data_IF_319190135999
#
_entry.id   IF_319190135999
#
_cell.length_a   1.000
_cell.length_b   1.000
_cell.length_c   1.000
_cell.angle_alpha   90.00
_cell.angle_beta   90.00
_cell.angle_gamma   90.00
#
_symmetry.space_group_name_H-M   'P 1'
#
loop_
_entity.id
_entity.type
_entity.pdbx_description
1 polymer ?
#
# COMPACT_ATOMS: atom_id res chain seq x y z
N UNK A 1 1.05 -53.18 -30.58
CA UNK A 1 0.21 -52.14 -29.41
C UNK A 1 1.79 -51.25 -29.40
N UNK A 2 0.93 -49.55 -29.53
CA UNK A 2 1.74 -48.30 -29.41
C UNK A 2 1.70 -47.63 -28.00
N UNK A 3 2.63 -48.01 -27.19
CA UNK A 3 2.46 -46.88 -26.05
C UNK A 3 2.37 -45.28 -25.98
N UNK A 4 1.41 -44.74 -26.35
CA UNK A 4 1.48 -42.97 -26.78
C UNK A 4 1.69 -42.87 -25.38
N UNK A 5 2.50 -42.01 -25.20
CA UNK A 5 3.49 -41.34 -23.79
C UNK A 5 2.60 -40.06 -23.90
N UNK A 6 1.52 -39.73 -23.17
CA UNK A 6 0.77 -38.56 -23.26
C UNK A 6 2.02 -37.48 -22.47
N UNK A 7 2.55 -36.77 -23.19
CA UNK A 7 3.13 -35.33 -21.97
C UNK A 7 2.35 -34.40 -21.89
N UNK A 8 1.82 -34.42 -20.73
CA UNK A 8 1.12 -33.36 -19.95
C UNK A 8 2.29 -32.64 -19.66
N UNK A 9 2.29 -31.00 -20.56
CA UNK A 9 3.08 -30.32 -20.40
C UNK A 9 2.15 -28.80 -19.45
N UNK A 10 2.19 -29.65 -18.32
CA UNK A 10 1.68 -27.92 -17.29
C UNK A 10 2.45 -26.81 -17.43
N UNK A 11 2.03 -25.86 -18.22
CA UNK A 11 2.27 -24.54 -18.02
C UNK A 11 1.75 -23.73 -16.85
N UNK A 12 2.88 -24.16 -15.76
CA UNK A 12 2.68 -22.97 -15.28
C UNK A 12 2.24 -21.83 -15.26
N UNK A 13 1.11 -20.92 -15.65
CA UNK A 13 0.94 -20.18 -15.59
C UNK A 13 1.46 -19.15 -14.23
N UNK A 14 2.46 -18.83 -14.08
CA UNK A 14 3.03 -17.46 -13.57
C UNK A 14 2.06 -16.46 -13.46
N UNK A 15 0.87 -16.23 -13.15
CA UNK A 15 0.76 -14.94 -13.23
C UNK A 15 1.71 -13.81 -12.69
N UNK A 16 2.21 -13.03 -13.63
CA UNK A 16 2.89 -12.03 -13.28
C UNK A 16 1.96 -11.07 -12.63
N UNK A 17 1.96 -11.31 -11.16
CA UNK A 17 1.43 -10.28 -10.52
C UNK A 17 1.96 -8.66 -11.10
N UNK A 18 0.61 -7.72 -11.43
CA UNK A 18 1.00 -6.33 -12.05
C UNK A 18 2.05 -5.55 -10.90
N UNK A 19 2.93 -4.70 -10.85
CA UNK A 19 3.15 -4.06 -10.02
C UNK A 19 2.20 -3.18 -9.45
N UNK A 20 2.01 -3.21 -8.03
CA UNK A 20 1.06 -2.32 -7.43
C UNK A 20 1.85 -0.84 -7.25
N UNK A 21 1.27 -0.08 -7.80
CA UNK A 21 1.77 1.48 -7.52
C UNK A 21 1.50 2.12 -6.57
N UNK A 22 2.08 3.20 -5.66
CA UNK A 22 1.95 3.52 -4.47
C UNK A 22 2.30 4.94 -4.23
N UNK A 23 1.57 6.13 -4.27
CA UNK A 23 1.62 7.27 -3.88
C UNK A 23 1.70 7.49 -2.50
N UNK A 24 3.66 7.10 -2.05
CA UNK A 24 3.99 7.93 -0.54
C UNK A 24 3.79 9.42 -0.80
N UNK A 25 3.69 9.28 0.90
CA UNK A 25 3.28 11.37 1.21
C UNK A 25 2.16 11.91 0.02
N UNK A 26 1.38 11.26 -0.27
CA UNK A 26 0.41 11.83 -1.55
C UNK A 26 -0.31 13.27 -1.02
N UNK A 27 0.05 13.39 0.46
CA UNK A 27 -0.42 14.88 0.73
C UNK A 27 0.38 15.98 0.50
N UNK A 28 2.00 15.39 -0.02
CA UNK A 28 2.83 16.38 -0.03
C UNK A 28 2.89 16.59 -1.50
N UNK A 29 1.96 16.59 -2.46
CA UNK A 29 1.68 16.45 -3.93
C UNK A 29 0.85 17.67 -4.13
N UNK A 30 0.77 18.67 -4.98
CA UNK A 30 0.18 20.12 -5.19
C UNK A 30 -1.10 19.81 -5.35
N UNK A 31 -1.87 18.63 -5.45
CA UNK A 31 -3.24 18.37 -5.60
C UNK A 31 -3.25 16.67 -4.47
N UNK A 32 -3.25 16.94 -3.77
CA UNK A 32 -3.49 15.62 -3.16
C UNK A 32 -4.79 14.49 -3.19
N UNK A 33 -4.57 13.35 -3.47
CA UNK A 33 -5.78 12.48 -3.70
C UNK A 33 -5.82 12.67 -5.38
N UNK A 34 -5.88 13.95 -5.78
CA UNK A 34 -5.71 14.04 -7.65
C UNK A 34 -4.82 13.67 -8.43
N UNK A 35 -3.78 13.88 -7.67
CA UNK A 35 -2.12 13.76 -8.39
C UNK A 35 -2.14 12.35 -8.75
N UNK A 36 -2.47 11.57 -7.12
CA UNK A 36 -2.25 9.98 -8.03
C UNK A 36 -3.81 9.15 -8.86
N UNK A 37 -4.88 9.89 -7.98
CA UNK A 37 -5.69 9.79 -8.94
C UNK A 37 -5.82 9.39 -10.67
N UNK A 38 -5.37 10.75 -10.81
CA UNK A 38 -5.73 11.33 -11.90
C UNK A 38 -4.20 10.22 -13.43
N UNK A 39 -3.34 10.15 -11.98
CA UNK A 39 -2.29 9.03 -12.81
C UNK A 39 -2.60 7.12 -12.53
N UNK A 40 -3.85 7.43 -12.12
CA UNK A 40 -4.29 5.57 -12.15
C UNK A 40 -3.57 4.76 -11.06
N UNK A 41 -2.90 5.43 -9.96
CA UNK A 41 -2.00 4.58 -8.96
C UNK A 41 -3.34 3.48 -7.95
N UNK A 42 -2.76 2.55 -7.94
CA UNK A 42 -3.33 1.46 -6.85
C UNK A 42 -3.83 1.67 -5.36
N UNK A 43 -2.46 2.48 -5.09
CA UNK A 43 -2.46 2.97 -4.18
C UNK A 43 -1.74 4.38 -3.33
N UNK A 44 -2.43 5.11 -2.73
CA UNK A 44 -2.76 6.26 -2.29
C UNK A 44 -2.25 6.21 -0.65
N UNK A 45 -1.33 6.99 0.30
CA UNK A 45 -0.94 7.27 1.38
C UNK A 45 -1.11 8.35 2.02
N UNK A 46 -1.64 8.56 3.01
CA UNK A 46 -2.42 9.19 3.57
C UNK A 46 -1.59 9.88 5.12
N UNK A 47 -1.08 10.61 5.85
CA UNK A 47 -0.39 10.27 7.39
C UNK A 47 -1.31 10.91 8.27
N UNK A 48 -1.30 10.43 9.62
CA UNK A 48 -2.75 11.08 10.18
C UNK A 48 -2.69 10.98 11.58
N UNK A 49 -2.88 12.70 11.96
CA UNK A 49 -3.02 13.30 13.45
C UNK A 49 -4.24 12.81 14.03
N UNK A 50 -3.96 13.06 14.95
CA UNK A 50 -5.23 13.89 15.44
C UNK A 50 -4.94 15.05 16.45
N UNK A 51 -6.42 15.78 16.15
CA UNK A 51 -6.16 17.17 16.43
C UNK A 51 -7.52 17.83 16.38
N UNK A 52 -8.02 18.69 17.65
CA UNK A 52 -9.24 18.93 18.23
C UNK A 52 -10.38 18.30 17.38
N UNK A 53 -9.66 16.98 17.61
CA UNK A 53 -10.77 16.14 17.04
C UNK A 53 -10.94 15.52 15.67
N UNK A 54 -10.30 16.00 15.30
CA UNK A 54 -10.28 16.06 13.42
C UNK A 54 -9.32 14.78 13.42
N UNK A 55 -9.36 14.02 12.31
CA UNK A 55 -7.97 13.50 11.58
C UNK A 55 -7.35 14.46 10.55
N UNK A 56 -6.13 15.22 10.60
CA UNK A 56 -5.39 16.14 10.64
C UNK A 56 -4.17 15.10 9.50
N UNK A 57 -4.18 15.49 8.21
CA UNK A 57 -2.86 15.10 7.51
C UNK A 57 -1.59 16.05 7.09
N UNK A 58 -0.60 15.91 7.97
CA UNK A 58 0.66 15.75 7.73
C UNK A 58 1.59 15.26 7.58
N UNK A 59 2.93 15.31 7.21
CA UNK A 59 3.85 14.92 7.62
C UNK A 59 4.38 14.80 9.70
N UNK A 60 4.90 16.36 9.42
CA UNK A 60 5.63 16.29 10.63
C UNK A 60 4.20 16.73 11.44
N UNK A 61 4.47 16.46 13.20
CA UNK A 61 3.58 17.45 14.11
C UNK A 61 2.96 18.69 14.01
N UNK A 62 4.19 19.39 13.84
CA UNK A 62 4.23 21.03 13.71
C UNK A 62 3.78 22.07 12.10
N UNK A 63 3.47 20.65 11.18
CA UNK A 63 2.37 20.98 9.99
C UNK A 63 1.17 20.65 10.05
N UNK A 64 0.79 19.92 11.48
CA UNK A 64 -0.92 19.85 11.80
C UNK A 64 -1.89 20.67 11.57
N UNK A 65 -2.26 21.08 10.84
CA UNK A 65 -3.61 21.63 10.51
C UNK A 65 -4.93 21.21 10.07
N UNK A 66 -6.24 21.94 10.99
CA UNK A 66 -7.71 21.55 10.95
C UNK A 66 -7.95 21.89 9.44
N UNK A 67 -7.20 22.69 8.89
CA UNK A 67 -7.82 22.62 7.17
C UNK A 67 -7.46 22.09 6.72
N UNK A 68 -6.17 20.97 6.72
CA UNK A 68 -5.86 19.80 5.63
C UNK A 68 -6.01 18.20 6.61
N UNK A 69 -8.01 17.99 6.32
CA UNK A 69 -8.13 16.76 7.49
C UNK A 69 -8.22 16.01 6.13
N UNK A 70 -8.10 14.17 6.52
CA UNK A 70 -8.26 13.18 6.07
C UNK A 70 -10.10 13.33 5.08
N UNK A 71 -10.91 13.87 5.70
CA UNK A 71 -11.97 14.06 4.81
C UNK A 71 -12.35 14.98 4.58
N UNK A 72 -11.83 15.96 3.77
CA UNK A 72 -11.69 17.14 2.89
C UNK A 72 -10.44 17.09 1.86
N UNK A 73 -9.50 16.17 2.09
CA UNK A 73 -8.46 16.13 1.19
C UNK A 73 -8.44 14.50 0.61
N UNK A 74 -9.16 13.82 1.22
CA UNK A 74 -9.46 12.58 0.86
C UNK A 74 -10.63 11.57 0.42
N UNK A 75 -11.44 11.90 1.35
CA UNK A 75 -12.61 10.93 1.55
C UNK A 75 -13.62 11.68 0.74
N UNK A 76 -14.01 12.72 1.19
CA UNK A 76 -14.58 13.36 0.37
C UNK A 76 -14.52 13.40 -1.27
N UNK A 77 -13.33 13.56 -1.59
CA UNK A 77 -12.87 13.81 -3.69
C UNK A 77 -13.34 11.87 -3.38
N UNK A 78 -12.59 11.29 -2.67
CA UNK A 78 -12.87 9.69 -3.16
C UNK A 78 -14.49 8.78 -3.17
N UNK A 79 -15.52 9.23 -2.31
CA UNK A 79 -16.57 9.33 -2.81
C UNK A 79 -17.46 10.02 -3.77
N UNK A 80 -17.39 11.00 -4.11
CA UNK A 80 -17.23 11.89 -5.57
C UNK A 80 -17.19 11.11 -6.44
N UNK A 81 -15.87 10.41 -6.49
CA UNK A 81 -15.35 9.22 -7.98
C UNK A 81 -15.86 8.07 -7.83
N UNK A 82 -16.32 7.77 -6.38
CA UNK A 82 -16.95 6.69 -6.89
C UNK A 82 -18.77 6.41 -7.13
N UNK A 83 -19.16 7.45 -7.01
CA UNK A 83 -20.56 8.11 -7.54
C UNK A 83 -20.60 7.81 -8.98
N UNK A 84 -19.54 8.91 -9.13
CA UNK A 84 -19.16 8.73 -10.85
C UNK A 84 -18.76 7.66 -11.42
N UNK A 85 -18.24 6.72 -11.12
CA UNK A 85 -18.01 5.58 -11.62
C UNK A 85 -18.72 4.39 -11.51
N UNK A 86 -19.96 4.79 -10.75
CA UNK A 86 -21.07 3.53 -10.47
C UNK A 86 -20.88 2.87 -9.21
N UNK A 87 -19.97 3.32 -8.52
CA UNK A 87 -19.82 2.20 -7.27
C UNK A 87 -18.36 1.89 -7.03
N UNK A 88 -17.39 2.38 -7.85
CA UNK A 88 -15.83 2.10 -7.66
C UNK A 88 -15.12 3.19 -7.54
N UNK A 89 -13.73 3.63 -6.98
CA UNK A 89 -12.91 4.33 -7.33
C UNK A 89 -12.65 4.40 -8.63
N UNK A 90 -12.25 3.80 -9.35
CA UNK A 90 -11.79 3.92 -10.91
C UNK A 90 -13.16 3.70 -11.33
N UNK A 91 -13.00 3.89 -12.93
CA UNK A 91 -13.38 3.21 -13.97
C UNK A 91 -13.11 1.90 -14.33
N UNK A 92 -13.93 1.29 -14.86
CA UNK A 92 -14.11 -0.66 -15.08
C UNK A 92 -13.87 -1.18 -13.94
N UNK A 93 -14.36 -0.83 -12.83
CA UNK A 93 -14.48 -1.92 -12.01
C UNK A 93 -13.07 -1.77 -10.83
N UNK A 94 -12.56 -1.07 -10.88
CA UNK A 94 -10.56 -0.79 -10.87
C UNK A 94 -10.92 -0.44 -8.77
N UNK A 95 -10.37 -0.97 -8.10
CA UNK A 95 -10.48 -0.73 -6.80
C UNK A 95 -9.58 0.02 -6.55
N UNK A 96 -9.46 0.39 -5.62
CA UNK A 96 -8.48 1.38 -4.51
C UNK A 96 -8.03 1.30 -3.37
N UNK A 97 -6.46 1.26 -3.24
CA UNK A 97 -6.14 0.91 -1.90
C UNK A 97 -5.71 2.10 -1.18
N UNK A 98 -6.53 2.45 0.07
CA UNK A 98 -6.20 3.78 1.04
C UNK A 98 -4.58 2.96 2.03
N UNK A 99 -3.99 3.84 2.06
CA UNK A 99 -2.70 3.59 3.27
C UNK A 99 -3.09 4.67 4.45
N UNK A 100 -3.44 4.70 5.50
CA UNK A 100 -3.27 5.32 6.24
C UNK A 100 -2.38 5.13 7.73
N UNK A 101 -1.38 6.03 7.31
CA UNK A 101 0.05 5.94 8.81
C UNK A 101 -0.64 6.90 9.79
N UNK A 102 -0.55 5.91 10.75
CA UNK A 102 -1.16 7.04 12.86
C UNK A 102 0.18 6.99 12.96
N UNK A 103 0.13 8.17 13.09
CA UNK A 103 2.04 8.88 13.29
C UNK A 103 1.47 9.02 14.80
N UNK A 104 0.50 8.92 15.64
CA UNK A 104 0.65 9.27 16.74
C UNK A 104 -0.92 8.93 17.39
N UNK A 105 -0.93 8.08 19.00
CA UNK A 105 -2.12 8.21 19.71
C UNK A 105 -3.33 6.95 18.51
N UNK A 106 -2.74 6.08 18.17
CA UNK A 106 -3.40 4.72 17.55
C UNK A 106 -5.00 4.58 18.09
N UNK A 107 -4.80 4.74 19.21
CA UNK A 107 -6.48 3.68 19.67
C UNK A 107 -7.04 4.63 18.99
N UNK A 108 -7.13 6.60 19.61
CA UNK A 108 -7.84 7.35 19.74
C UNK A 108 -8.55 7.58 18.22
N UNK A 109 -7.55 7.49 17.23
CA UNK A 109 -7.33 8.11 16.03
C UNK A 109 -8.39 6.79 15.50
N UNK A 110 -8.01 5.76 15.64
CA UNK A 110 -8.59 4.31 14.92
C UNK A 110 -10.62 5.02 15.40
N UNK A 111 -10.59 5.39 17.03
CA UNK A 111 -11.96 5.70 17.16
C UNK A 111 -12.32 6.46 16.28
N UNK A 112 -12.17 7.72 16.09
CA UNK A 112 -12.84 8.67 15.14
C UNK A 112 -12.48 8.15 13.68
N UNK A 113 -11.61 7.54 13.09
CA UNK A 113 -11.81 6.73 11.97
C UNK A 113 -13.20 6.22 11.49
N UNK A 114 -13.12 5.19 12.57
CA UNK A 114 -14.27 4.20 12.71
C UNK A 114 -15.52 5.10 12.57
N UNK A 115 -15.91 6.05 13.57
CA UNK A 115 -16.80 6.94 13.75
C UNK A 115 -17.16 7.47 11.99
N UNK A 116 -16.04 8.22 11.89
CA UNK A 116 -16.26 9.57 10.72
C UNK A 116 -16.21 7.99 8.88
N UNK A 117 -15.49 7.07 9.20
CA UNK A 117 -16.19 5.92 8.02
C UNK A 117 -17.11 5.05 8.00
N UNK A 118 -17.90 4.86 9.05
CA UNK A 118 -18.83 3.87 9.16
C UNK A 118 -20.11 4.39 8.61
N UNK A 119 -20.49 5.80 8.49
CA UNK A 119 -21.61 5.96 7.59
C UNK A 119 -21.57 5.46 5.92
N UNK A 120 -19.97 5.46 5.34
CA UNK A 120 -19.54 5.24 4.28
C UNK A 120 -19.29 3.73 3.89
N UNK A 121 -19.52 2.84 4.83
CA UNK A 121 -19.03 1.79 4.59
C UNK A 121 -19.43 0.91 2.91
N UNK A 122 -20.72 1.16 3.22
CA UNK A 122 -21.21 0.64 1.27
C UNK A 122 -20.69 0.83 0.58
N UNK A 123 -20.46 2.63 0.67
CA UNK A 123 -19.82 3.41 -0.60
C UNK A 123 -18.20 2.62 -0.90
N UNK A 124 -17.31 2.72 0.30
CA UNK A 124 -16.30 2.36 0.72
C UNK A 124 -15.99 0.34 0.09
N UNK A 125 -17.14 0.18 -0.06
CA UNK A 125 -16.57 -1.65 -0.42
C UNK A 125 -15.55 -2.03 -1.10
N UNK A 126 -15.04 -0.67 -2.23
CA UNK A 126 -14.54 -1.74 -3.00
C UNK A 126 -13.07 -0.76 -2.99
N UNK A 127 -12.91 -0.10 -1.94
CA UNK A 127 -11.76 0.93 -1.27
C UNK A 127 -11.22 -0.12 -0.34
N UNK A 128 -9.99 -0.88 -0.48
CA UNK A 128 -8.95 -1.46 0.40
C UNK A 128 -8.75 -0.36 1.64
N UNK A 129 -9.02 -0.60 2.72
CA UNK A 129 -7.92 0.28 3.81
C UNK A 129 -7.11 0.07 4.59
N UNK A 130 -6.40 0.11 4.69
CA UNK A 130 -5.12 -0.21 5.57
C UNK A 130 -4.83 0.81 6.91
N UNK A 131 -4.64 0.01 7.70
CA UNK A 131 -3.66 1.03 8.71
C UNK A 131 -2.43 1.10 8.85
N UNK A 132 -1.20 1.83 9.09
CA UNK A 132 -0.03 1.46 9.46
C UNK A 132 0.70 2.50 10.25
N UNK A 133 1.81 2.60 11.13
CA UNK A 133 2.31 3.41 11.77
C UNK A 133 1.98 3.23 13.55
N UNK A 134 0.97 3.99 14.10
CA UNK A 134 1.05 3.73 15.53
C UNK A 134 -0.63 3.25 15.83
N UNK A 135 -0.49 2.23 14.78
CA UNK A 135 -1.46 1.06 14.62
C UNK A 135 -1.67 0.18 15.48
N UNK A 136 -2.76 -0.27 16.30
CA UNK A 136 -3.27 -1.27 17.55
C UNK A 136 -1.93 -2.64 17.26
N UNK A 137 -2.13 -3.43 18.58
CA UNK A 137 -1.72 -4.73 18.57
C UNK A 137 -2.32 -5.17 17.71
N UNK A 138 -1.62 -6.52 17.50
CA UNK A 138 -2.12 -7.63 16.71
C UNK A 138 -3.04 -8.13 17.34
N UNK A 139 -3.12 -8.54 18.43
CA UNK A 139 -4.01 -9.14 19.29
C UNK A 139 -5.44 -8.58 19.53
N UNK A 140 -5.31 -7.03 18.81
CA UNK A 140 -6.87 -5.92 19.14
C UNK A 140 -7.39 -6.05 17.19
N UNK A 141 -6.56 -5.98 16.72
CA UNK A 141 -6.89 -6.57 15.20
C UNK A 141 -8.77 -6.72 14.79
N UNK A 142 -9.29 -7.82 15.67
CA UNK A 142 -10.28 -7.89 15.51
C UNK A 142 -11.41 -7.02 16.26
N UNK A 143 -11.11 -6.50 17.19
CA UNK A 143 -11.91 -5.44 17.59
C UNK A 143 -12.30 -3.92 16.91
N UNK A 144 -11.70 -3.96 15.43
CA UNK A 144 -11.87 -2.80 14.59
C UNK A 144 -12.74 -3.16 13.62
N UNK A 145 -13.84 -2.32 12.82
CA UNK A 145 -14.42 -2.86 11.48
C UNK A 145 -14.09 -3.40 10.89
N UNK A 146 -14.19 -4.70 10.03
CA UNK A 146 -13.67 -5.47 8.93
C UNK A 146 -13.73 -4.55 7.73
N UNK A 147 -13.77 -3.34 7.64
CA UNK A 147 -13.45 -2.41 6.69
C UNK A 147 -11.91 -2.14 6.55
N UNK A 148 -11.59 -2.64 7.75
CA UNK A 148 -10.03 -1.94 8.08
C UNK A 148 -9.58 -3.64 8.19
N UNK A 149 -8.23 -2.86 7.23
CA UNK A 149 -7.29 -4.20 7.17
C UNK A 149 -5.71 -3.21 7.59
N UNK A 150 -4.70 -4.38 7.90
CA UNK A 150 -3.75 -3.55 8.86
C UNK A 150 -2.31 -3.60 7.65
N UNK A 151 -1.55 -2.82 8.16
CA UNK A 151 -0.35 -3.15 6.98
C UNK A 151 0.66 -3.32 8.33
N UNK A 152 1.36 -4.83 7.72
CA UNK A 152 1.97 -6.13 8.27
C UNK A 152 3.46 -5.49 8.64
N UNK A 153 4.02 -6.06 9.37
CA UNK A 153 5.45 -5.81 9.87
C UNK A 153 6.65 -7.08 10.05
N UNK A 154 7.59 -6.66 9.20
CA UNK A 154 8.70 -8.28 8.74
C UNK A 154 8.63 -8.80 10.33
N UNK A 155 8.99 -7.95 11.74
CA UNK A 155 9.59 -8.60 12.75
C UNK A 155 9.03 -8.62 13.85
N UNK A 156 7.40 -8.52 13.40
CA UNK A 156 5.80 -9.13 14.59
C UNK A 156 5.91 -10.51 14.14
N UNK A 157 5.76 -11.33 14.84
CA UNK A 157 4.86 -12.16 15.21
C UNK A 157 3.27 -12.30 15.18
N UNK A 158 2.39 -13.06 14.38
CA UNK A 158 0.93 -12.22 14.02
C UNK A 158 0.21 -13.92 14.79
N UNK A 159 -0.80 -13.79 15.49
CA UNK A 159 -2.03 -15.09 15.74
C UNK A 159 -2.83 -15.04 14.49
N UNK A 160 -2.99 -16.39 14.33
CA UNK A 160 -3.57 -16.23 12.86
C UNK A 160 -4.95 -15.88 12.29
N UNK A 161 -5.68 -15.14 13.87
CA UNK A 161 -6.37 -14.48 13.49
C UNK A 161 -6.33 -13.10 13.02
N UNK A 162 -5.62 -12.51 13.18
CA UNK A 162 -5.15 -11.28 13.56
C UNK A 162 -4.22 -11.11 11.95
N UNK A 163 -3.65 -12.33 11.67
CA UNK A 163 -2.42 -12.61 10.07
C UNK A 163 -3.88 -12.54 9.05
N UNK A 164 -4.50 -12.58 8.80
CA UNK A 164 -5.95 -12.33 8.45
C UNK A 164 -6.21 -11.00 8.11
N UNK A 165 -6.28 -10.22 8.80
CA UNK A 165 -6.16 -8.97 8.93
C UNK A 165 -5.58 -8.13 8.02
N UNK A 166 -4.40 -8.57 7.42
CA UNK A 166 -2.76 -7.90 7.00
C UNK A 166 -2.82 -7.88 5.70
N UNK A 167 -3.49 -7.09 4.85
CA UNK A 167 -3.51 -6.89 3.60
C UNK A 167 -2.16 -7.10 2.92
N UNK A 168 -1.06 -6.16 3.77
CA UNK A 168 0.45 -6.57 2.87
C UNK A 168 1.46 -6.22 4.20
N UNK A 169 2.21 -7.06 3.91
CA UNK A 169 3.99 -6.90 5.04
C UNK A 169 4.85 -5.65 4.55
N UNK A 170 4.90 -4.63 5.03
CA UNK A 170 6.16 -3.94 4.95
C UNK A 170 7.28 -3.63 5.86
N UNK A 171 8.30 -3.58 5.01
CA UNK A 171 10.09 -3.35 6.02
C UNK A 171 10.22 -2.21 5.27
N UNK A 172 11.02 -1.99 6.31
CA UNK A 172 12.07 -0.85 5.71
C UNK A 172 13.54 -1.27 4.79
N UNK A 173 14.07 -0.37 3.71
CA UNK A 173 15.13 -1.02 3.23
C UNK A 173 16.33 -1.15 3.91
N UNK A 174 16.26 -0.18 4.79
CA UNK A 174 17.28 -0.13 5.88
C UNK A 174 17.17 -1.17 6.70
N UNK A 175 16.53 -2.24 6.95
CA UNK A 175 16.03 -3.40 7.86
C UNK A 175 16.78 -4.50 6.50
N UNK A 176 17.26 -4.47 5.51
CA UNK A 176 17.80 -5.63 4.69
C UNK A 176 19.71 -5.13 4.37
N UNK A 177 19.92 -3.47 4.65
CA UNK A 177 20.78 -3.53 4.14
C UNK A 177 21.40 -1.46 3.97
N UNK A 178 21.88 -1.27 4.03
CA UNK A 178 22.60 0.07 4.21
C UNK A 178 21.35 1.22 3.31
N UNK A 179 21.23 2.58 3.39
CA UNK A 179 20.63 3.64 2.57
C UNK A 179 21.19 3.59 0.95
N UNK A 180 20.38 3.01 0.21
CA UNK A 180 20.26 3.26 -1.01
C UNK A 180 19.93 3.77 -1.98
N UNK A 181 21.02 4.50 -3.13
CA UNK A 181 20.48 5.61 -3.56
C UNK A 181 19.63 5.30 -5.27
N UNK A 182 19.82 4.24 -5.20
CA UNK A 182 19.22 3.48 -7.22
C UNK A 182 20.52 4.10 -8.08
N UNK A 183 21.83 4.34 -7.61
CA UNK A 183 22.24 4.18 -8.85
C UNK A 183 23.37 3.20 -9.21
N UNK A 184 23.51 2.32 -8.45
CA UNK A 184 24.08 1.41 -8.51
C UNK A 184 23.74 -0.14 -7.85
N UNK A 185 24.26 -1.49 -8.57
CA UNK A 185 23.37 -2.09 -8.31
C UNK A 185 23.35 -2.46 -6.68
N UNK A 186 22.23 -3.59 -5.70
CA UNK A 186 22.29 -3.85 -4.68
C UNK A 186 23.42 -4.92 -4.61
N UNK A 187 24.38 -4.78 -3.61
CA UNK A 187 25.07 -5.63 -2.84
C UNK A 187 24.46 -7.07 -3.17
N UNK A 188 24.68 -8.56 -3.64
CA UNK A 188 24.14 -9.38 -3.81
C UNK A 188 23.59 -9.62 -2.45
N UNK A 189 24.27 -9.45 -1.29
CA UNK A 189 23.75 -10.29 -0.03
C UNK A 189 22.25 -9.68 0.18
N UNK A 190 22.23 -8.27 0.24
CA UNK A 190 20.89 -7.36 0.24
C UNK A 190 19.97 -7.98 -0.40
N UNK A 191 20.43 -8.01 -2.06
CA UNK A 191 19.12 -8.84 -2.55
C UNK A 191 18.97 -10.23 -2.37
N UNK A 192 19.30 -11.09 -1.81
CA UNK A 192 19.61 -11.95 -1.36
C UNK A 192 18.23 -12.07 -0.23
N UNK A 193 18.66 -11.27 1.32
CA UNK A 193 18.00 -11.12 2.31
C UNK A 193 16.54 -10.98 1.49
N UNK A 194 16.14 -9.43 0.84
CA UNK A 194 15.06 -8.93 0.39
C UNK A 194 14.46 -10.37 -0.48
N UNK A 195 14.70 -11.45 -1.44
CA UNK A 195 14.14 -12.57 -2.29
C UNK A 195 13.77 -13.39 -1.28
N UNK A 196 14.11 -14.01 -0.20
CA UNK A 196 14.28 -14.78 1.27
C UNK A 196 12.32 -13.93 1.75
N UNK A 197 13.04 -12.74 2.26
CA UNK A 197 11.67 -12.30 2.99
C UNK A 197 10.49 -12.31 1.70
N UNK A 198 10.82 -11.66 0.77
CA UNK A 198 9.64 -11.75 -0.85
C UNK A 198 9.19 -13.18 -0.62
N UNK A 199 9.84 -14.25 -0.88
CA UNK A 199 9.49 -15.56 -0.67
C UNK A 199 8.30 -16.12 0.29
N UNK A 200 9.05 -15.75 1.36
CA UNK A 200 8.23 -16.39 2.59
C UNK A 200 6.83 -15.46 2.42
N UNK A 201 6.53 -14.48 2.67
CA UNK A 201 5.24 -13.74 2.35
C UNK A 201 4.62 -14.39 1.38
N UNK A 202 5.05 -14.45 0.08
CA UNK A 202 4.21 -15.22 -0.65
C UNK A 202 3.73 -16.62 -0.33
N UNK A 203 4.52 -17.21 0.23
CA UNK A 203 4.22 -18.55 0.61
C UNK A 203 2.85 -18.08 1.35
N UNK A 204 2.90 -17.33 2.39
CA UNK A 204 1.43 -16.88 3.21
C UNK A 204 0.91 -16.12 2.52
N UNK A 205 0.76 -15.64 1.15
CA UNK A 205 -0.23 -15.30 0.09
C UNK A 205 -0.19 -13.60 1.04
N UNK A 206 0.62 -13.08 1.13
CA UNK A 206 1.07 -12.06 1.07
C UNK A 206 1.92 -11.02 0.30
N UNK A 207 1.58 -9.78 0.29
CA UNK A 207 2.19 -9.02 -0.67
C UNK A 207 3.31 -7.79 0.09
N UNK A 208 4.34 -7.73 -0.29
CA UNK A 208 5.66 -6.93 0.37
C UNK A 208 5.28 -5.40 -0.45
N UNK A 209 6.23 -4.31 0.89
CA UNK A 209 5.90 -3.56 0.61
C UNK A 209 7.23 -3.42 1.13
N UNK A 210 8.35 -2.54 0.03
CA UNK A 210 9.99 -1.93 0.90
C UNK A 210 9.47 -0.28 1.20
N UNK A 211 9.69 0.09 2.24
CA UNK A 211 9.89 1.63 2.06
C UNK A 211 11.06 2.17 2.69
N UNK A 212 11.47 3.49 2.19
CA UNK A 212 12.47 4.41 1.77
C UNK A 212 13.67 3.36 0.88
N UNK A 213 12.74 3.14 -0.23
CA UNK A 213 13.61 3.06 -1.17
C UNK A 213 13.58 3.88 -2.40
N UNK A 214 14.62 4.08 -3.08
CA UNK A 214 14.97 5.35 -3.94
C UNK A 214 14.24 5.21 -5.05
N UNK A 215 13.24 6.80 -5.55
CA UNK A 215 12.51 7.52 -6.52
C UNK A 215 13.57 7.37 -7.64
N UNK A 216 13.87 6.22 -8.04
CA UNK A 216 14.45 5.81 -9.43
C UNK A 216 13.82 5.16 -10.66
N UNK A 217 14.20 4.77 -11.91
CA UNK A 217 14.05 4.01 -12.61
C UNK A 217 14.82 2.84 -12.47
N UNK A 218 16.28 3.28 -12.54
CA UNK A 218 16.52 1.39 -11.60
C UNK A 218 16.35 1.06 -10.41
N UNK A 219 16.13 1.94 -9.50
CA UNK A 219 15.06 1.61 -8.41
C UNK A 219 14.05 0.88 -8.28
N UNK A 220 13.12 0.78 -9.24
CA UNK A 220 11.73 0.59 -9.88
C UNK A 220 12.25 -0.79 -10.83
N UNK A 221 12.85 -1.23 -10.97
CA UNK A 221 13.55 -1.96 -12.02
C UNK A 221 14.03 -3.37 -11.32
N UNK A 222 14.85 -2.97 -9.69
CA UNK A 222 15.28 -3.69 -8.84
C UNK A 222 14.60 -4.26 -8.03
N UNK A 223 13.63 -3.44 -7.79
CA UNK A 223 12.71 -4.33 -6.81
C UNK A 223 11.22 -4.78 -7.47
N UNK A 224 11.44 -4.69 -9.16
CA UNK A 224 10.35 -5.54 -9.60
C UNK A 224 11.15 -6.70 -10.26
N UNK A 225 12.01 -7.00 -9.90
CA UNK A 225 13.13 -8.10 -10.55
C UNK A 225 13.15 -8.71 -8.76
N UNK A 226 13.31 -8.25 -7.85
CA UNK A 226 13.19 -8.82 -7.20
C UNK A 226 11.62 -9.26 -6.73
N UNK A 227 10.88 -9.02 -7.15
CA UNK A 227 9.16 -9.49 -6.93
C UNK A 227 9.03 -8.77 -5.72
N UNK A 228 9.03 -7.72 -5.72
CA UNK A 228 8.64 -6.76 -4.16
C UNK A 228 7.13 -6.13 -5.28
N UNK A 229 5.94 -6.37 -4.07
CA UNK A 229 5.08 -6.12 -4.55
C UNK A 229 4.80 -4.73 -5.19
N UNK A 230 4.67 -3.74 -4.27
CA UNK A 230 4.48 -2.54 -3.94
C UNK A 230 5.22 -1.73 -4.14
N UNK A 231 5.19 -1.08 -5.11
CA UNK A 231 6.76 0.18 -5.61
C UNK A 231 6.17 1.17 -5.06
N UNK A 232 6.68 2.27 -4.14
CA UNK A 232 6.04 3.36 -3.41
C UNK A 232 7.14 4.42 -4.20
N UNK A 233 6.64 5.44 -4.09
CA UNK A 233 7.12 7.22 -4.47
C UNK A 233 6.76 8.09 -4.69
N UNK A 234 7.56 9.17 -4.56
CA UNK A 234 6.95 10.55 -4.44
C UNK A 234 7.14 11.39 -5.55
N UNK A 235 7.58 10.69 -6.93
CA UNK A 235 7.99 10.88 -8.29
C UNK A 235 6.75 10.21 -8.84
N UNK A 236 5.19 10.54 -8.93
CA UNK A 236 4.23 10.02 -9.35
C UNK A 236 4.52 9.58 -10.85
N UNK A 237 4.66 10.99 -12.06
CA UNK A 237 5.49 10.76 -13.20
C UNK A 237 6.29 9.56 -13.56
N UNK A 238 7.60 9.78 -12.82
CA UNK A 238 8.33 8.53 -12.76
C UNK A 238 7.95 7.21 -13.01
N UNK A 239 7.17 6.87 -11.95
CA UNK A 239 6.99 5.48 -11.76
C UNK A 239 5.94 5.02 -12.74
N UNK A 240 4.72 6.38 -12.67
CA UNK A 240 3.54 5.91 -13.87
C UNK A 240 4.62 5.05 -15.58
N UNK A 241 5.41 6.59 -15.93
CA UNK A 241 6.07 6.38 -17.27
C UNK A 241 6.99 4.61 -17.21
N UNK A 242 7.35 4.18 -16.26
CA UNK A 242 8.18 3.04 -15.98
C UNK A 242 7.58 2.33 -15.95
N UNK A 243 5.89 1.97 -15.06
CA UNK A 243 5.07 1.25 -15.56
C UNK A 243 4.69 1.07 -16.97
N UNK A 244 4.55 1.74 -17.52
CA UNK A 244 3.31 2.04 -18.80
C UNK A 244 4.89 1.32 -19.56
N UNK A 245 6.01 1.82 -19.67
CA UNK A 245 6.91 1.17 -20.73
C UNK A 245 7.20 -0.34 -20.36
N UNK A 246 6.08 -0.88 -19.54
CA UNK A 246 7.16 -2.34 -19.02
C UNK A 246 5.93 -3.21 -19.76
N UNK A 247 5.10 -2.17 -20.19
CA UNK A 247 3.80 -3.28 -20.58
C UNK A 247 3.85 -3.25 -22.14
N UNK A 248 4.74 -2.78 -23.00
CA UNK A 248 5.22 -3.16 -24.42
C UNK A 248 6.34 -3.73 -24.18
#
# INVERSE_FOLDING_TARGET
MKNIFLLILLLLNSKISAQITHSHNDYEQKQPFFAAYNLGFDSIEADLYLKDGELCVAHDKKDVSTERTLRKLYIEPLLAKIKENGGYPYPNNIPLHLLLDLKTQGHEIMQVLDAQLKPYKKELRHVKISISGDMPQPEEFQNYDKMFSFDGRRNLTYPKKAFKRIYMVSASFTEFGKYWTGKQALPQEVADKISVFVKEMHAKNKKVRLWGTPNTKFGFETLKALKVDVIGTDDLPLLRNFIDSSKE
#
